data_IF_837081950715
#
_entry.id   IF_837081950715
#
_cell.length_a   1.000
_cell.length_b   1.000
_cell.length_c   1.000
_cell.angle_alpha   90.00
_cell.angle_beta   90.00
_cell.angle_gamma   90.00
#
_symmetry.space_group_name_H-M   'P 1'
#
loop_
_entity.id
_entity.type
_entity.pdbx_description
1 polymer ?
#
# COMPACT_ATOMS: atom_id res chain seq x y z
N UNK A 1 6.33 15.43 13.48
CA UNK A 1 5.21 15.51 12.56
C UNK A 1 4.88 14.07 12.51
N UNK A 2 3.40 13.44 12.30
CA UNK A 2 3.54 12.25 12.85
C UNK A 2 2.36 12.03 11.19
N UNK A 3 2.99 10.41 11.34
CA UNK A 3 2.65 9.53 10.00
C UNK A 3 1.27 9.41 9.75
N UNK A 4 0.09 9.71 10.92
CA UNK A 4 -1.13 9.11 10.96
C UNK A 4 -1.64 10.57 9.83
N UNK A 5 -0.90 11.96 10.07
CA UNK A 5 -0.99 13.12 9.00
C UNK A 5 -0.73 12.69 7.12
N UNK A 6 0.19 11.82 7.23
CA UNK A 6 0.55 11.31 6.26
C UNK A 6 -0.37 10.17 5.39
N UNK A 7 -0.77 9.29 6.00
CA UNK A 7 -1.68 8.58 5.76
C UNK A 7 -3.03 9.08 5.61
N UNK A 8 -3.56 9.54 6.27
CA UNK A 8 -4.74 10.52 6.49
C UNK A 8 -4.83 11.53 5.03
N UNK A 9 -3.40 12.53 4.76
CA UNK A 9 -3.60 12.97 3.44
C UNK A 9 -3.58 12.09 2.04
N UNK A 10 -2.70 10.68 2.54
CA UNK A 10 -3.42 9.64 1.55
C UNK A 10 -4.81 9.08 1.14
N UNK A 11 -5.07 9.40 1.77
CA UNK A 11 -6.87 8.59 2.43
C UNK A 11 -7.80 9.53 1.90
N UNK A 12 -7.56 10.89 2.57
CA UNK A 12 -8.68 12.34 2.67
C UNK A 12 -8.64 12.97 1.35
N UNK A 13 -8.44 11.94 -0.44
CA UNK A 13 -9.12 12.51 -1.32
C UNK A 13 -10.19 12.87 -1.49
N UNK A 14 -10.84 11.94 -0.80
CA UNK A 14 -12.65 11.63 -1.34
C UNK A 14 -14.18 11.26 0.15
N UNK A 15 -14.69 12.20 0.55
CA UNK A 15 -15.31 11.65 1.42
C UNK A 15 -16.33 10.55 1.35
N UNK A 16 -16.33 9.38 1.84
CA UNK A 16 -16.85 8.11 1.81
C UNK A 16 -18.96 8.32 1.68
N UNK A 17 -18.94 9.51 1.64
CA UNK A 17 -20.14 9.95 1.17
C UNK A 17 -21.12 9.97 -0.12
N UNK A 18 -19.76 10.16 -1.02
CA UNK A 18 -20.54 10.84 -2.06
C UNK A 18 -19.84 10.35 -3.44
N UNK A 19 -19.17 8.87 -3.46
CA UNK A 19 -18.81 8.24 -4.73
C UNK A 19 -19.98 7.15 -5.30
N UNK A 20 -19.84 7.13 -6.22
CA UNK A 20 -20.75 5.89 -6.95
C UNK A 20 -20.27 5.03 -6.35
N UNK A 21 -21.20 3.79 -6.15
CA UNK A 21 -20.83 2.58 -5.53
C UNK A 21 -19.58 1.81 -6.60
N UNK A 22 -20.04 2.17 -7.93
CA UNK A 22 -18.87 1.35 -8.65
C UNK A 22 -17.02 1.85 -8.51
N UNK A 23 -16.98 3.25 -7.49
CA UNK A 23 -16.04 3.67 -7.81
C UNK A 23 -15.12 2.99 -5.97
N UNK A 24 -16.71 2.98 -5.34
CA UNK A 24 -15.89 2.33 -3.81
C UNK A 24 -16.07 1.08 -4.42
N UNK A 25 -16.35 0.08 -5.06
CA UNK A 25 -15.82 -1.41 -5.37
C UNK A 25 -14.26 -1.14 -5.98
N UNK A 26 -14.32 -0.13 -6.91
CA UNK A 26 -13.10 -0.41 -7.58
C UNK A 26 -12.22 -0.11 -6.38
N UNK A 27 -12.17 0.85 -5.67
CA UNK A 27 -11.46 1.15 -4.30
C UNK A 27 -11.28 -0.24 -3.50
N UNK A 28 -12.13 -0.95 -3.42
CA UNK A 28 -12.36 -2.12 -2.55
C UNK A 28 -11.04 -3.65 -2.70
N UNK A 29 -11.34 -3.36 -4.53
CA UNK A 29 -10.26 -4.20 -5.66
C UNK A 29 -8.96 -3.97 -5.69
N UNK A 30 -8.72 -2.72 -5.20
CA UNK A 30 -7.52 -1.89 -5.20
C UNK A 30 -7.10 -2.35 -3.80
N UNK A 31 -7.64 -1.91 -2.85
CA UNK A 31 -6.98 -2.04 -1.69
C UNK A 31 -6.73 -3.64 -1.57
N UNK A 32 -7.82 -4.70 -2.08
CA UNK A 32 -7.33 -6.17 -2.15
C UNK A 32 -6.06 -6.46 -2.77
N UNK A 33 -5.93 -6.00 -3.91
CA UNK A 33 -4.73 -5.68 -4.50
C UNK A 33 -3.86 -5.38 -4.06
N UNK A 34 -3.68 -4.41 -3.03
CA UNK A 34 -2.12 -3.90 -2.32
C UNK A 34 -2.16 -5.09 -1.15
N UNK A 35 -2.99 -5.69 -0.61
CA UNK A 35 -2.60 -6.67 0.56
C UNK A 35 -2.19 -8.16 0.22
N UNK A 36 -2.77 -8.43 -0.94
CA UNK A 36 -1.63 -9.57 -1.67
C UNK A 36 -0.06 -8.74 -2.12
N UNK A 37 0.00 -7.86 -2.10
CA UNK A 37 1.25 -7.39 -2.31
C UNK A 37 1.92 -7.47 -1.04
N UNK A 38 1.53 -7.06 0.01
CA UNK A 38 2.29 -7.17 1.80
C UNK A 38 2.28 -8.42 1.84
N UNK A 39 1.40 -9.43 1.50
CA UNK A 39 1.43 -11.21 1.79
C UNK A 39 2.85 -11.45 1.10
N UNK A 40 3.26 -10.94 -0.07
CA UNK A 40 4.43 -11.40 -0.76
C UNK A 40 6.06 -10.87 -0.16
N UNK A 41 5.92 -9.70 1.23
CA UNK A 41 6.64 -9.35 2.04
C UNK A 41 7.07 -10.46 2.80
N UNK A 42 8.75 -9.85 2.62
CA UNK A 42 9.49 -11.03 3.69
C UNK A 42 8.31 -10.83 5.03
N UNK A 43 8.49 -12.10 6.46
CA UNK A 43 8.02 -12.43 7.01
C UNK A 43 7.61 -10.99 8.30
N UNK A 44 8.98 -10.76 8.57
CA UNK A 44 9.16 -9.30 9.27
C UNK A 44 8.42 -7.82 8.85
N UNK A 45 8.62 -8.04 7.36
CA UNK A 45 8.13 -6.77 6.94
C UNK A 45 6.78 -7.02 6.96
N UNK A 46 5.91 -8.01 6.28
CA UNK A 46 4.74 -8.55 6.16
C UNK A 46 3.84 -7.91 7.80
N UNK A 47 4.87 -8.70 8.48
CA UNK A 47 4.07 -8.80 10.42
C UNK A 47 4.18 -7.19 10.95
N UNK A 48 4.94 -6.37 10.54
CA UNK A 48 4.76 -5.03 10.70
C UNK A 48 4.04 -4.64 9.66
N UNK A 49 3.71 -4.61 8.69
CA UNK A 49 2.61 -3.74 8.10
C UNK A 49 1.22 -4.60 8.51
N UNK A 50 1.09 -5.47 9.20
CA UNK A 50 -0.31 -5.92 9.64
C UNK A 50 -0.13 -5.44 10.87
N UNK A 51 0.52 -5.49 11.79
CA UNK A 51 0.50 -4.96 13.19
C UNK A 51 -0.05 -3.45 13.54
N UNK A 52 0.49 -2.62 11.96
CA UNK A 52 0.03 -1.06 11.71
C UNK A 52 -1.15 -0.90 11.18
N UNK A 53 -1.11 -1.40 10.31
CA UNK A 53 -2.58 -0.73 9.55
C UNK A 53 -3.46 -1.83 9.18
N UNK A 54 -3.69 -2.77 9.43
CA UNK A 54 -4.52 -4.04 9.83
C UNK A 54 -4.89 -4.03 11.37
N UNK A 55 -4.27 -4.04 12.09
CA UNK A 55 -4.33 -4.00 13.71
C UNK A 55 -4.66 -2.45 14.46
N UNK A 56 -4.22 -2.08 13.28
CA UNK A 56 -4.25 -0.08 14.29
C UNK A 56 -3.02 0.12 14.99
N UNK A 57 -1.99 -0.74 15.31
CA UNK A 57 -1.17 -0.73 16.33
C UNK A 57 -0.21 0.45 16.37
N UNK A 58 0.25 1.52 16.93
CA UNK A 58 1.09 2.24 16.92
C UNK A 58 2.88 1.37 16.66
N UNK A 59 3.86 2.46 15.65
CA UNK A 59 5.07 1.48 15.67
C UNK A 59 5.25 1.24 17.16
N UNK A 60 5.40 1.84 17.96
CA UNK A 60 6.00 1.64 19.76
C UNK A 60 5.26 0.40 20.18
N UNK A 61 3.67 0.21 19.95
CA UNK A 61 3.38 -1.42 20.16
C UNK A 61 3.21 -2.42 19.48
N UNK A 62 3.70 -2.21 18.23
CA UNK A 62 4.01 -3.10 17.03
C UNK A 62 5.33 -3.42 17.47
N UNK A 63 6.29 -2.60 17.77
CA UNK A 63 7.36 -2.83 18.38
C UNK A 63 7.83 -3.96 19.42
N UNK A 64 6.86 -3.54 20.97
CA UNK A 64 6.59 -4.55 21.73
C UNK A 64 6.08 -5.74 21.53
N UNK A 65 5.04 -6.02 20.17
CA UNK A 65 4.34 -7.39 19.89
C UNK A 65 5.48 -8.09 19.39
N UNK A 66 6.15 -7.52 18.71
CA UNK A 66 7.17 -8.20 17.78
C UNK A 66 8.42 -8.81 18.54
N UNK A 67 8.86 -7.93 19.61
CA UNK A 67 10.31 -8.00 20.76
C UNK A 67 11.45 -7.43 19.88
N UNK A 68 10.99 -6.20 19.43
CA UNK A 68 11.85 -5.76 18.80
C UNK A 68 12.08 -4.28 19.19
N UNK A 69 13.18 -3.17 18.95
CA UNK A 69 12.90 -1.64 18.97
C UNK A 69 12.34 -0.78 18.27
N UNK A 70 11.31 0.21 18.15
CA UNK A 70 11.08 0.72 17.69
C UNK A 70 11.51 1.15 16.19
N UNK A 71 13.21 1.68 16.51
CA UNK A 71 13.60 1.60 15.04
C UNK A 71 13.88 0.48 14.75
N UNK A 72 13.98 -0.37 14.59
CA UNK A 72 13.65 -1.62 14.16
C UNK A 72 12.24 -1.48 13.24
N UNK A 73 10.90 -1.69 14.21
CA UNK A 73 10.08 -1.25 13.11
C UNK A 73 9.75 -0.40 12.42
N UNK A 74 10.58 0.77 12.90
CA UNK A 74 10.47 1.79 11.60
C UNK A 74 11.37 1.35 10.30
N UNK A 75 12.29 0.84 10.36
CA UNK A 75 12.56 0.22 9.64
C UNK A 75 12.43 -1.26 8.57
N UNK A 76 11.60 -1.80 9.22
CA UNK A 76 10.69 -2.88 8.35
C UNK A 76 9.83 -2.15 8.24
N UNK A 77 8.66 -1.10 8.43
CA UNK A 77 7.71 -0.66 7.50
C UNK A 77 8.18 -0.05 6.52
N UNK A 78 9.18 1.14 6.87
CA UNK A 78 10.48 1.72 5.49
C UNK A 78 10.36 0.89 4.44
N UNK A 79 11.12 -0.31 4.60
CA UNK A 79 11.40 -1.48 3.78
C UNK A 79 10.37 -1.95 3.07
N UNK A 80 9.88 -2.07 3.39
CA UNK A 80 7.75 -2.46 3.32
C UNK A 80 7.01 -1.62 2.01
N UNK A 81 7.29 -0.48 2.47
CA UNK A 81 6.84 0.65 1.64
C UNK A 81 7.59 0.67 0.36
N UNK A 82 9.37 0.63 0.73
CA UNK A 82 9.90 0.63 -0.79
C UNK A 82 9.83 -0.67 -1.65
N UNK A 83 9.03 -1.53 -1.18
CA UNK A 83 9.32 -2.85 -1.56
C UNK A 83 7.71 -2.57 -2.86
N UNK A 84 6.90 -2.38 -2.16
CA UNK A 84 5.44 -2.42 -2.52
C UNK A 84 5.57 -0.95 -3.33
N UNK A 85 6.09 -0.03 -3.04
CA UNK A 85 6.58 1.28 -3.96
C UNK A 85 7.14 0.53 -5.56
N UNK A 86 8.36 -0.36 -5.62
CA UNK A 86 8.48 -0.95 -6.89
C UNK A 86 7.57 -1.75 -7.44
N UNK A 87 7.08 -2.48 -6.93
CA UNK A 87 5.98 -3.72 -7.64
C UNK A 87 4.72 -2.80 -8.27
N UNK A 88 4.27 -1.67 -7.38
CA UNK A 88 3.20 -0.81 -8.02
C UNK A 88 3.45 0.54 -9.20
N UNK A 89 5.05 0.63 -9.03
CA UNK A 89 5.19 1.31 -10.16
C UNK A 89 5.34 0.69 -11.42
N UNK A 90 5.14 1.19 -12.44
CA UNK A 90 4.51 0.71 -13.83
C UNK A 90 6.17 0.85 -14.14
N UNK A 91 6.84 0.18 -14.51
CA UNK A 91 8.15 -0.27 -15.32
C UNK A 91 7.41 -0.39 -16.86
N UNK A 92 7.69 0.53 -17.78
CA UNK A 92 7.71 0.94 -18.42
C UNK A 92 6.97 -0.56 -19.84
N UNK A 93 5.58 -0.49 -19.37
CA UNK A 93 5.45 -1.72 -20.24
C UNK A 93 4.25 -0.87 -21.40
N UNK A 94 4.96 0.49 -21.74
CA UNK A 94 3.85 0.34 -23.34
C UNK A 94 4.35 0.28 -24.41
N UNK A 95 4.58 -1.09 -24.73
CA UNK A 95 4.81 -1.58 -26.17
C UNK A 95 4.05 -0.87 -27.21
N UNK A 96 4.10 0.10 -28.08
CA UNK A 96 3.21 0.68 -29.17
C UNK A 96 2.22 -0.29 -29.82
N UNK A 97 0.63 -0.03 -29.24
CA UNK A 97 0.19 -0.45 -30.52
C UNK A 97 0.14 -0.07 -31.89
N UNK A 98 1.02 -1.30 -32.82
CA UNK A 98 0.75 -1.10 -33.68
C UNK A 98 -0.34 -1.67 -34.12
N UNK A 99 -1.44 0.08 -33.75
CA UNK A 99 -2.34 -0.31 -35.03
C UNK A 99 -2.42 -0.74 -36.45
N UNK A 100 -2.50 -1.42 -36.92
CA UNK A 100 -2.82 -2.42 -38.44
C UNK A 100 -3.89 -1.71 -38.67
N UNK A 101 -3.81 -0.88 -39.12
CA UNK A 101 -5.35 -0.17 -40.38
C UNK A 101 -4.75 0.92 -40.99
N UNK A 102 -3.76 0.53 -41.95
CA UNK A 102 -3.59 1.36 -43.29
C UNK A 102 -4.65 0.67 -44.67
N UNK A 103 -5.42 1.31 -44.35
CA UNK A 103 -6.91 1.48 -45.10
C UNK A 103 -7.87 2.71 -45.54
N UNK A 104 -7.76 3.96 -46.29
CA UNK A 104 -8.03 3.98 -47.43
C UNK A 104 -7.06 5.10 -47.66
#
# INVERSE_FOLDING_TARGET
MSVARFLAELTDAVPDGALPVEVVALRHLEIESVWHLVDQLPPQQRRAMTLRFRDDLSAHDAARVMGKSDAAVKLLIYRAVGRLRSQLSPTQGGAPVRSALAVS
#
